data_IF_502795373089
#
_entry.id   IF_502795373089
#
_cell.length_a   1.000
_cell.length_b   1.000
_cell.length_c   1.000
_cell.angle_alpha   90.00
_cell.angle_beta   90.00
_cell.angle_gamma   90.00
#
_symmetry.space_group_name_H-M   'P 1'
#
loop_
_entity.id
_entity.type
_entity.pdbx_description
1 polymer ?
#
# COMPACT_ATOMS: atom_id res chain seq x y z
N UNK A 1 -49.06 72.05 30.14
CA UNK A 1 -48.25 71.20 28.67
C UNK A 1 -47.60 70.62 29.79
N UNK A 2 -47.70 68.84 29.76
CA UNK A 2 -46.57 68.21 30.11
C UNK A 2 -45.66 67.90 29.11
N UNK A 3 -44.57 67.22 29.96
CA UNK A 3 -43.58 67.62 28.95
C UNK A 3 -42.93 65.71 28.95
N UNK A 4 -43.25 65.42 27.84
CA UNK A 4 -42.43 64.06 27.59
C UNK A 4 -41.61 63.44 27.33
N UNK A 5 -41.04 62.82 28.14
CA UNK A 5 -39.66 61.83 28.54
C UNK A 5 -39.62 61.27 27.84
N UNK A 6 -38.59 61.28 26.48
CA UNK A 6 -38.29 60.30 25.69
C UNK A 6 -37.67 59.12 26.08
N UNK A 7 -37.69 58.01 26.49
CA UNK A 7 -36.84 56.48 26.48
C UNK A 7 -36.46 56.26 25.42
N UNK A 8 -35.01 56.33 25.21
CA UNK A 8 -34.57 55.80 24.28
C UNK A 8 -34.38 54.32 24.46
N UNK A 9 -35.01 53.43 23.57
CA UNK A 9 -34.65 51.96 23.82
C UNK A 9 -33.57 51.74 23.17
N UNK A 10 -32.78 51.27 23.53
CA UNK A 10 -31.73 50.67 22.53
C UNK A 10 -32.27 49.24 22.49
N UNK A 11 -31.96 48.97 20.98
CA UNK A 11 -32.06 47.27 20.67
C UNK A 11 -30.78 47.11 20.59
N UNK A 12 -30.70 45.96 21.24
CA UNK A 12 -29.00 45.25 20.76
C UNK A 12 -29.20 45.06 19.21
N UNK A 13 -28.82 45.30 18.00
CA UNK A 13 -28.17 44.52 17.50
C UNK A 13 -27.34 43.23 17.19
N UNK A 14 -28.25 42.39 17.53
CA UNK A 14 -28.12 40.64 17.09
C UNK A 14 -27.48 40.35 15.88
N UNK A 15 -26.37 40.52 15.91
CA UNK A 15 -25.39 40.16 14.33
C UNK A 15 -25.67 39.17 14.54
N UNK A 16 -25.94 38.05 13.85
CA UNK A 16 -26.33 36.60 13.17
C UNK A 16 -25.11 36.25 13.67
N UNK A 17 -24.02 35.12 14.37
CA UNK A 17 -22.93 34.71 13.87
C UNK A 17 -23.37 33.53 13.15
N UNK A 18 -23.10 33.93 12.02
CA UNK A 18 -22.35 32.62 10.59
C UNK A 18 -21.52 32.52 11.31
N UNK A 19 -21.54 31.57 12.38
CA UNK A 19 -19.85 30.59 11.92
C UNK A 19 -20.48 29.75 11.33
N UNK A 20 -20.17 30.05 9.95
CA UNK A 20 -19.84 28.67 8.88
C UNK A 20 -18.80 28.82 8.43
N UNK A 21 -17.89 27.29 8.99
CA UNK A 21 -17.00 27.22 7.50
C UNK A 21 -17.28 25.75 8.01
N UNK A 22 -17.39 24.76 7.33
CA UNK A 22 -17.35 24.03 6.67
C UNK A 22 -16.05 23.43 5.93
N UNK A 23 -15.19 22.85 5.61
CA UNK A 23 -13.72 23.21 4.98
C UNK A 23 -13.92 23.11 3.97
N UNK A 24 -15.14 23.28 2.87
CA UNK A 24 -16.23 23.64 1.60
C UNK A 24 -17.33 24.42 1.71
N UNK A 25 -17.65 24.90 0.87
CA UNK A 25 -18.40 25.77 0.50
C UNK A 25 -20.38 25.36 0.86
N UNK A 26 -20.75 25.86 2.28
CA UNK A 26 -22.32 24.77 2.25
C UNK A 26 -23.48 25.26 1.16
N UNK A 27 -23.28 26.46 0.29
CA UNK A 27 -24.30 26.40 -0.61
C UNK A 27 -23.77 25.40 -1.66
N UNK A 28 -23.11 25.00 -1.67
CA UNK A 28 -22.87 23.72 -2.84
C UNK A 28 -23.08 22.22 -2.14
N UNK A 29 -23.53 22.46 -1.00
CA UNK A 29 -23.72 20.59 -0.69
C UNK A 29 -24.55 20.05 -1.93
N UNK A 30 -24.14 18.94 -2.28
CA UNK A 30 -24.76 18.46 -2.83
C UNK A 30 -25.17 16.94 -2.39
N UNK A 31 -24.40 16.38 -1.03
CA UNK A 31 -24.56 15.10 -1.03
C UNK A 31 -25.05 15.13 0.29
N UNK A 32 -25.79 13.93 0.80
CA UNK A 32 -26.50 13.28 2.29
C UNK A 32 -25.82 14.25 3.28
N UNK A 33 -24.34 13.51 3.07
CA UNK A 33 -23.07 13.21 3.64
C UNK A 33 -22.77 15.03 3.83
N UNK A 34 -22.66 15.64 3.12
CA UNK A 34 -22.15 17.32 2.87
C UNK A 34 -23.36 18.47 3.84
N UNK A 35 -24.68 17.52 3.57
CA UNK A 35 -25.98 17.94 3.93
C UNK A 35 -25.82 18.33 5.23
N UNK A 36 -25.57 17.37 6.15
CA UNK A 36 -25.48 16.68 7.10
C UNK A 36 -24.30 17.45 8.04
N UNK A 37 -23.14 17.74 7.16
CA UNK A 37 -21.97 18.28 7.98
C UNK A 37 -22.42 19.93 7.98
N UNK A 38 -22.70 20.63 6.87
CA UNK A 38 -23.24 21.69 7.04
C UNK A 38 -24.41 22.16 8.09
N UNK A 39 -25.46 21.41 8.36
CA UNK A 39 -26.55 21.47 9.53
C UNK A 39 -26.00 21.15 10.91
N UNK A 40 -25.06 20.30 10.71
CA UNK A 40 -24.21 19.90 12.61
C UNK A 40 -23.08 20.85 13.00
N UNK A 41 -23.04 21.70 13.66
CA UNK A 41 -22.17 22.90 13.87
C UNK A 41 -21.08 21.93 14.47
N UNK A 42 -21.20 20.83 15.21
CA UNK A 42 -19.98 19.75 15.76
C UNK A 42 -19.23 19.08 14.00
N UNK A 43 -20.24 18.79 13.29
CA UNK A 43 -19.49 17.96 12.15
C UNK A 43 -18.92 19.00 11.12
N UNK A 44 -19.42 20.19 11.15
CA UNK A 44 -18.29 21.35 10.66
C UNK A 44 -17.03 21.90 11.15
N UNK A 45 -17.55 22.05 12.08
CA UNK A 45 -15.89 21.99 13.52
C UNK A 45 -15.18 21.16 13.36
N UNK A 46 -15.81 19.56 12.99
CA UNK A 46 -14.77 18.35 12.98
C UNK A 46 -14.01 18.39 11.65
N UNK A 47 -14.53 18.80 10.64
CA UNK A 47 -14.33 18.77 9.19
C UNK A 47 -13.64 19.66 8.94
N UNK A 48 -13.68 21.08 9.60
CA UNK A 48 -12.08 22.13 9.47
C UNK A 48 -10.80 21.54 10.17
N UNK A 49 -11.11 20.93 10.93
CA UNK A 49 -10.13 20.70 11.76
C UNK A 49 -9.02 19.12 11.33
N UNK A 50 -9.79 18.32 10.74
CA UNK A 50 -9.28 17.51 9.35
C UNK A 50 -8.29 18.39 8.52
N UNK A 51 -9.44 18.97 7.72
CA UNK A 51 -9.03 19.92 6.31
C UNK A 51 -7.67 20.78 7.20
N UNK A 52 -7.89 20.73 8.31
CA UNK A 52 -6.37 22.17 8.77
C UNK A 52 -5.00 20.65 8.86
N UNK A 53 -5.54 19.95 9.66
CA UNK A 53 -4.36 18.89 9.74
C UNK A 53 -4.02 18.10 8.23
N UNK A 54 -4.82 17.90 7.42
CA UNK A 54 -4.04 17.63 5.92
C UNK A 54 -3.82 18.51 5.27
N UNK A 55 -4.21 19.69 5.64
CA UNK A 55 -3.07 21.15 4.26
C UNK A 55 -1.42 20.76 5.53
N UNK A 56 -1.59 20.32 6.97
CA UNK A 56 -0.68 20.32 7.73
C UNK A 56 0.75 19.15 6.97
N UNK A 57 0.29 18.51 6.49
CA UNK A 57 0.60 17.37 6.11
C UNK A 57 1.04 17.14 4.47
N UNK A 58 0.03 17.31 3.60
CA UNK A 58 -0.11 17.21 2.45
C UNK A 58 0.74 18.16 1.37
N UNK A 59 2.35 18.19 1.87
CA UNK A 59 3.44 18.87 1.41
C UNK A 59 3.66 17.78 -0.11
N UNK A 60 3.67 18.58 -1.43
CA UNK A 60 4.00 18.16 -2.16
C UNK A 60 2.92 17.11 -2.73
N UNK A 61 1.64 17.20 -2.41
CA UNK A 61 0.47 16.32 -2.37
C UNK A 61 0.54 14.93 -1.75
N UNK A 62 1.56 14.51 -0.81
CA UNK A 62 2.22 13.40 -0.31
C UNK A 62 0.69 12.94 0.24
N UNK A 63 -0.68 13.11 0.86
CA UNK A 63 -1.48 13.00 1.53
C UNK A 63 -2.45 12.94 0.26
N UNK A 64 -2.52 13.47 -0.92
CA UNK A 64 -3.65 13.54 -1.70
C UNK A 64 -4.58 12.51 -2.16
N UNK A 65 -3.98 11.81 -2.46
CA UNK A 65 -4.90 9.94 -3.03
C UNK A 65 -5.29 9.45 -2.13
N UNK A 66 -4.62 9.26 -0.48
CA UNK A 66 -4.90 8.87 0.38
C UNK A 66 -6.49 9.76 0.96
N UNK A 67 -5.70 11.16 0.97
CA UNK A 67 -7.16 11.99 1.53
C UNK A 67 -8.61 11.77 0.60
N UNK A 68 -8.28 12.02 -0.88
CA UNK A 68 -9.74 11.45 -1.75
C UNK A 68 -10.36 10.20 -1.70
N UNK A 69 -9.62 9.22 -1.69
CA UNK A 69 -9.86 7.56 -1.12
C UNK A 69 -10.72 7.49 0.35
N UNK A 70 -10.43 8.38 1.52
CA UNK A 70 -10.74 8.28 2.40
C UNK A 70 -12.30 9.27 2.42
N UNK A 71 -12.27 10.47 1.84
CA UNK A 71 -13.44 11.17 1.26
C UNK A 71 -14.63 10.42 0.68
N UNK A 72 -14.25 9.23 -0.75
CA UNK A 72 -15.22 8.76 -0.65
C UNK A 72 -15.30 7.37 -0.69
N UNK A 73 -15.34 7.03 0.23
CA UNK A 73 -14.91 5.34 1.10
C UNK A 73 -15.21 6.06 2.79
N UNK A 74 -14.84 5.79 3.60
CA UNK A 74 -14.93 5.76 4.74
C UNK A 74 -15.88 6.99 5.43
N UNK A 75 -15.62 7.88 4.64
CA UNK A 75 -16.65 9.18 5.06
C UNK A 75 -18.53 9.01 4.60
N UNK A 76 -18.23 8.68 3.22
CA UNK A 76 -19.19 8.47 2.41
C UNK A 76 -20.42 7.59 2.53
N UNK A 77 -19.94 6.96 3.02
CA UNK A 77 -20.50 5.62 3.59
C UNK A 77 -21.69 5.76 4.42
N UNK A 78 -21.15 6.99 5.43
CA UNK A 78 -21.94 7.20 6.55
C UNK A 78 -23.28 7.88 6.23
N UNK A 79 -23.10 8.42 5.00
CA UNK A 79 -24.54 9.38 4.61
C UNK A 79 -24.77 10.41 5.42
N UNK A 80 -25.69 11.23 5.71
CA UNK A 80 -26.72 11.62 6.77
C UNK A 80 -26.24 10.95 8.11
N UNK A 81 -25.60 10.02 8.71
CA UNK A 81 -25.93 9.62 9.61
C UNK A 81 -24.79 10.71 10.46
N UNK A 82 -25.15 11.50 11.44
CA UNK A 82 -24.91 12.21 12.21
C UNK A 82 -23.05 11.57 13.28
N UNK A 83 -23.77 10.49 13.98
CA UNK A 83 -23.10 9.14 15.18
C UNK A 83 -21.78 9.18 13.98
N UNK A 84 -21.78 8.47 13.03
CA UNK A 84 -21.21 7.91 12.09
C UNK A 84 -20.13 8.65 11.59
N UNK A 85 -20.58 9.67 11.13
CA UNK A 85 -19.67 11.02 10.43
C UNK A 85 -18.67 11.73 11.68
N UNK A 86 -19.45 11.66 13.03
CA UNK A 86 -18.66 12.21 14.09
C UNK A 86 -17.37 10.48 14.27
N UNK A 87 -17.68 9.58 14.68
CA UNK A 87 -16.69 8.49 14.40
C UNK A 87 -15.29 8.94 13.42
N UNK A 88 -15.84 9.01 11.97
CA UNK A 88 -15.04 8.87 10.95
C UNK A 88 -14.01 10.01 11.08
N UNK A 89 -14.72 11.26 11.68
CA UNK A 89 -13.82 12.75 11.63
C UNK A 89 -13.36 12.34 12.43
N UNK A 90 -13.14 12.09 14.18
CA UNK A 90 -12.65 11.74 14.81
C UNK A 90 -11.01 10.85 14.52
N UNK A 91 -11.65 9.54 14.22
CA UNK A 91 -10.97 8.92 13.86
C UNK A 91 -9.84 9.12 12.61
N UNK A 92 -10.16 9.88 11.89
CA UNK A 92 -9.07 10.47 11.16
C UNK A 92 -8.49 11.90 11.45
N UNK A 93 -8.80 12.46 12.20
CA UNK A 93 -8.41 13.34 12.76
C UNK A 93 -7.28 13.12 13.81
N UNK A 94 -7.84 11.90 14.59
CA UNK A 94 -6.53 11.41 15.91
C UNK A 94 -5.44 10.51 14.92
N UNK A 95 -5.49 9.69 14.05
CA UNK A 95 -4.73 9.25 12.52
C UNK A 95 -3.79 10.83 11.94
N UNK A 96 -4.05 11.75 11.11
CA UNK A 96 -3.36 12.39 10.86
C UNK A 96 -2.77 13.27 11.82
N UNK A 97 -3.05 13.49 13.91
CA UNK A 97 -2.64 14.03 14.57
C UNK A 97 -1.23 13.53 15.14
N UNK A 98 -1.23 11.93 15.15
CA UNK A 98 -0.20 11.27 15.55
C UNK A 98 0.93 10.64 14.34
N UNK A 99 0.75 11.61 13.07
CA UNK A 99 1.42 10.97 11.88
C UNK A 99 2.48 11.63 11.76
N UNK A 100 3.77 11.24 11.84
CA UNK A 100 5.15 11.16 11.55
C UNK A 100 5.60 11.21 10.48
N UNK A 101 6.24 12.77 9.80
CA UNK A 101 7.27 12.38 8.84
C UNK A 101 8.31 11.68 8.93
N UNK A 102 8.81 10.86 8.12
CA UNK A 102 9.97 9.40 7.80
C UNK A 102 10.30 10.17 6.74
N UNK A 103 11.74 10.29 6.78
CA UNK A 103 12.53 10.59 5.61
C UNK A 103 13.65 9.18 5.77
N UNK A 104 13.99 8.89 4.27
CA UNK A 104 14.86 7.89 4.52
C UNK A 104 15.81 7.80 3.08
N UNK A 105 16.83 7.58 2.99
CA UNK A 105 18.00 7.84 1.71
C UNK A 105 18.44 5.76 2.11
N UNK A 106 17.84 5.44 0.27
CA UNK A 106 18.06 3.60 0.07
C UNK A 106 19.08 3.71 -1.65
N UNK A 107 20.14 3.91 -0.70
CA UNK A 107 21.50 3.70 -1.84
C UNK A 107 22.54 2.14 -2.05
N UNK A 108 21.67 1.61 -1.42
CA UNK A 108 22.34 0.16 -1.54
C UNK A 108 21.55 -1.00 -1.76
N UNK A 109 19.80 -0.17 -2.25
CA UNK A 109 18.91 -1.70 -2.96
C UNK A 109 19.57 -1.32 -4.59
N UNK A 110 19.89 -0.41 -5.14
CA UNK A 110 19.91 -0.40 -6.53
C UNK A 110 21.48 0.24 -6.60
N UNK A 111 22.73 -0.40 -7.69
CA UNK A 111 23.68 0.69 -7.58
C UNK A 111 23.42 1.99 -8.58
N UNK A 112 22.89 1.66 -9.39
CA UNK A 112 22.87 2.74 -10.37
C UNK A 112 21.52 4.06 -9.85
N UNK A 113 20.89 3.73 -8.66
CA UNK A 113 20.07 4.53 -8.53
C UNK A 113 19.75 5.05 -6.60
N UNK A 114 19.39 6.06 -5.83
CA UNK A 114 18.88 6.11 -5.15
C UNK A 114 17.33 6.29 -4.69
N UNK A 115 17.02 6.00 -3.86
CA UNK A 115 15.90 6.21 -3.72
C UNK A 115 15.58 6.98 -2.19
N UNK A 116 14.88 8.33 -2.48
CA UNK A 116 14.66 9.11 -1.50
C UNK A 116 12.65 9.15 -1.21
N UNK A 117 12.85 8.28 -0.03
CA UNK A 117 11.70 8.21 0.35
C UNK A 117 11.36 9.14 1.73
N UNK A 118 9.88 10.28 1.48
CA UNK A 118 9.26 10.87 2.34
C UNK A 118 8.21 9.99 2.51
N UNK A 119 7.69 9.61 3.69
CA UNK A 119 7.03 8.99 4.19
C UNK A 119 5.75 9.80 5.78
N UNK A 120 4.80 9.31 5.56
CA UNK A 120 3.71 9.93 6.08
C UNK A 120 3.58 8.61 7.11
N UNK A 121 4.32 8.39 7.91
CA UNK A 121 4.58 6.96 9.38
C UNK A 121 2.55 7.38 10.30
N UNK A 122 1.78 6.36 10.14
CA UNK A 122 1.11 6.73 10.94
C UNK A 122 1.40 6.41 12.38
N UNK A 123 2.29 5.85 12.99
CA UNK A 123 3.01 5.69 13.91
C UNK A 123 1.86 4.23 14.81
N UNK A 124 1.74 3.44 13.94
CA UNK A 124 0.94 2.58 14.45
C UNK A 124 1.75 0.98 15.15
N UNK A 125 3.04 1.26 14.51
CA UNK A 125 3.81 0.44 15.17
C UNK A 125 5.63 0.52 14.80
N UNK A 126 6.22 -0.20 15.95
CA UNK A 126 7.69 0.57 16.24
C UNK A 126 8.51 -0.05 15.22
N UNK A 127 8.24 -0.95 14.76
CA UNK A 127 9.34 -1.76 14.09
C UNK A 127 9.29 -1.56 12.53
N UNK A 128 8.22 -0.77 11.95
CA UNK A 128 7.83 -0.87 10.72
C UNK A 128 7.31 0.85 10.59
N UNK A 129 7.49 1.57 10.13
CA UNK A 129 7.03 2.56 9.35
C UNK A 129 6.15 2.76 8.12
N UNK A 130 4.67 3.08 8.37
CA UNK A 130 3.42 2.86 7.16
C UNK A 130 3.19 3.45 7.02
N UNK A 131 2.29 4.42 5.55
CA UNK A 131 1.78 5.21 5.30
C UNK A 131 2.04 5.55 3.66
N UNK A 132 1.13 6.74 3.63
CA UNK A 132 1.33 7.69 2.56
C UNK A 132 2.68 8.04 2.16
N UNK A 133 3.52 7.80 1.00
CA UNK A 133 4.87 7.85 0.46
C UNK A 133 4.85 8.70 -1.07
N UNK A 134 5.88 9.39 -0.68
CA UNK A 134 6.90 10.17 -1.94
C UNK A 134 8.04 9.20 -2.12
N UNK A 135 8.34 8.86 -3.24
CA UNK A 135 9.45 8.17 -3.90
C UNK A 135 10.05 8.93 -5.03
N UNK A 136 11.24 9.40 -4.76
CA UNK A 136 12.12 10.21 -5.56
C UNK A 136 13.39 9.77 -6.00
N UNK A 137 13.25 8.80 -6.66
CA UNK A 137 14.27 8.00 -7.95
C UNK A 137 15.35 8.84 -8.08
N UNK A 138 16.78 8.73 -8.04
CA UNK A 138 17.83 9.65 -7.90
C UNK A 138 18.82 8.99 -9.09
N UNK A 139 19.37 9.41 -10.22
CA UNK A 139 20.40 8.80 -10.75
C UNK A 139 21.62 9.01 -10.00
N UNK A 140 22.23 8.15 -9.41
CA UNK A 140 23.48 8.40 -8.76
C UNK A 140 24.74 9.23 -9.40
N UNK A 141 24.95 8.92 -10.92
CA UNK A 141 26.03 9.58 -11.37
C UNK A 141 25.32 11.09 -11.84
N UNK A 142 24.67 11.36 -12.05
CA UNK A 142 24.15 12.50 -12.13
C UNK A 142 23.82 13.46 -11.74
N UNK A 143 23.00 12.76 -10.13
CA UNK A 143 22.76 13.41 -8.84
C UNK A 143 21.11 13.82 -9.06
N UNK A 144 20.43 13.81 -10.45
CA UNK A 144 19.36 14.07 -10.82
C UNK A 144 18.20 13.41 -10.77
N UNK A 145 17.09 14.11 -9.81
CA UNK A 145 15.80 13.10 -10.05
C UNK A 145 15.27 12.94 -11.24
N UNK A 146 15.40 11.25 -11.61
CA UNK A 146 14.93 10.76 -13.23
C UNK A 146 13.10 10.31 -12.79
N UNK A 147 12.62 10.45 -11.45
CA UNK A 147 11.21 10.18 -11.47
C UNK A 147 11.02 10.20 -10.12
N UNK A 148 9.42 10.56 -9.93
CA UNK A 148 8.82 10.64 -8.98
C UNK A 148 7.66 9.69 -8.43
N UNK A 149 7.82 8.54 -7.54
CA UNK A 149 6.51 8.35 -7.28
C UNK A 149 5.06 8.73 -6.17
N UNK A 150 4.20 8.69 -5.79
CA UNK A 150 3.28 9.22 -4.97
C UNK A 150 2.39 7.85 -4.75
N UNK A 151 2.56 6.92 -3.68
CA UNK A 151 2.06 6.04 -3.43
C UNK A 151 1.12 5.98 -1.64
N UNK A 152 -0.50 5.86 -2.34
CA UNK A 152 -1.21 5.76 -1.04
C UNK A 152 -0.86 5.05 0.10
N UNK A 153 -0.08 3.98 0.22
CA UNK A 153 0.57 3.24 1.37
C UNK A 153 2.58 2.61 0.77
N UNK A 154 3.27 2.89 2.22
CA UNK A 154 4.50 1.43 1.65
C UNK A 154 4.44 1.53 3.25
N UNK A 155 4.94 0.34 2.89
CA UNK A 155 5.28 -0.13 4.28
C UNK A 155 7.15 -0.78 4.77
N UNK A 156 7.26 -0.02 5.74
CA UNK A 156 8.84 -0.01 5.49
C UNK A 156 9.35 -0.48 6.94
N UNK A 157 9.32 -1.92 6.58
CA UNK A 157 10.23 -2.92 8.40
C UNK A 157 11.16 -2.41 7.97
N UNK A 158 11.89 -1.99 9.55
CA UNK A 158 13.03 -1.78 9.95
C UNK A 158 13.98 -2.84 10.25
N UNK A 159 15.01 -2.94 10.66
CA UNK A 159 16.07 -4.17 10.45
C UNK A 159 16.08 -3.69 11.72
N UNK A 160 16.73 -4.65 12.80
CA UNK A 160 18.11 -4.40 13.69
C UNK A 160 18.66 -3.54 14.10
N UNK A 161 19.36 -3.21 13.65
CA UNK A 161 20.45 -1.94 13.37
C UNK A 161 19.02 -0.74 12.95
N UNK A 162 17.96 -0.06 12.96
CA UNK A 162 17.04 0.73 12.58
C UNK A 162 16.78 1.08 11.29
N UNK A 163 17.52 0.56 10.58
CA UNK A 163 17.39 0.90 9.04
C UNK A 163 16.74 -0.18 8.18
N UNK A 164 16.13 0.82 7.15
CA UNK A 164 15.22 0.28 6.40
C UNK A 164 15.66 -1.30 5.97
N UNK A 165 15.24 -2.74 5.52
CA UNK A 165 15.96 -3.85 4.77
C UNK A 165 15.37 -3.56 3.72
N UNK A 166 16.49 -4.01 2.51
CA UNK A 166 16.54 -4.08 1.11
C UNK A 166 16.59 -5.22 0.69
N UNK A 167 16.61 -5.78 -0.39
CA UNK A 167 16.79 -6.91 -1.28
C UNK A 167 16.93 -8.43 -0.53
N UNK A 168 15.40 -7.90 0.43
CA UNK A 168 15.37 -9.08 1.32
C UNK A 168 13.95 -10.00 1.28
N UNK A 169 13.90 -10.45 0.22
CA UNK A 169 12.17 -11.36 0.04
C UNK A 169 12.21 -12.72 0.66
N UNK A 170 13.00 -13.25 1.75
CA UNK A 170 13.11 -14.49 2.11
C UNK A 170 11.30 -14.73 2.74
N UNK A 171 10.75 -16.26 2.63
CA UNK A 171 9.64 -16.33 2.65
C UNK A 171 9.74 -16.13 4.41
N UNK A 172 8.55 -15.66 5.27
CA UNK A 172 8.26 -16.10 6.40
C UNK A 172 9.51 -15.27 7.29
N UNK A 173 10.40 -14.15 6.71
CA UNK A 173 11.13 -13.18 7.33
C UNK A 173 10.38 -11.50 6.73
N UNK A 174 11.30 -10.68 7.47
CA UNK A 174 10.73 -9.09 7.22
C UNK A 174 11.64 -9.06 5.69
N UNK A 175 10.33 -8.73 5.08
CA UNK A 175 11.17 -8.37 3.57
C UNK A 175 11.46 -6.58 3.35
N UNK A 176 12.15 -6.63 2.74
CA UNK A 176 12.76 -5.37 2.41
C UNK A 176 12.11 -4.23 2.11
N UNK A 177 11.51 -2.91 1.85
CA UNK A 177 11.12 -2.13 1.43
C UNK A 177 11.17 -2.15 -0.20
N UNK A 178 12.24 -1.98 -0.26
CA UNK A 178 12.79 -1.94 -2.18
C UNK A 178 13.79 -3.27 -1.77
N UNK A 179 13.16 -3.54 -3.60
CA UNK A 179 13.37 -5.40 -3.98
C UNK A 179 14.01 -4.66 -4.98
N UNK A 180 15.49 -5.18 -5.63
CA UNK A 180 15.71 -4.80 -7.23
C UNK A 180 16.33 -5.93 -7.63
N UNK A 181 16.00 -6.37 -9.00
CA UNK A 181 16.70 -7.44 -10.13
C UNK A 181 15.81 -7.12 -11.32
N UNK A 182 16.88 -7.87 -12.01
CA UNK A 182 16.31 -8.06 -13.62
C UNK A 182 15.13 -9.24 -13.57
N UNK A 183 13.69 -8.42 -13.52
CA UNK A 183 12.49 -8.94 -13.19
C UNK A 183 12.05 -9.75 -14.63
N UNK A 184 12.29 -9.02 -15.79
CA UNK A 184 11.41 -9.61 -16.99
C UNK A 184 12.90 -10.03 -17.64
N UNK A 185 13.60 -10.38 -17.07
CA UNK A 185 15.21 -10.71 -17.66
C UNK A 185 15.44 -9.69 -19.03
N UNK A 186 15.32 -8.79 -19.33
CA UNK A 186 16.18 -7.80 -20.49
C UNK A 186 16.99 -6.98 -20.20
N UNK A 187 17.63 -7.19 -19.10
CA UNK A 187 18.90 -6.99 -18.81
C UNK A 187 19.32 -5.81 -17.86
N UNK A 188 17.82 -4.70 -17.81
CA UNK A 188 17.97 -3.80 -16.95
C UNK A 188 17.51 -4.53 -15.61
N UNK A 189 17.67 -3.23 -14.42
CA UNK A 189 17.52 -3.58 -13.22
C UNK A 189 16.29 -3.12 -12.58
N UNK A 190 14.70 -3.62 -11.84
CA UNK A 190 13.68 -3.29 -12.01
C UNK A 190 13.62 -3.14 -10.44
N UNK A 191 12.27 -2.83 -10.41
CA UNK A 191 12.38 -2.64 -8.37
C UNK A 191 10.95 -3.13 -8.46
N UNK A 192 10.50 -3.30 -6.71
CA UNK A 192 9.72 -3.45 -5.97
C UNK A 192 9.16 -2.53 -4.85
N UNK A 193 8.43 -2.28 -4.80
CA UNK A 193 8.57 -1.29 -3.47
C UNK A 193 7.13 -2.04 -2.78
N UNK A 194 7.51 -2.23 -1.30
CA UNK A 194 6.18 -2.80 -0.48
C UNK A 194 5.41 -1.80 -0.15
N UNK A 195 4.16 -2.01 -0.86
CA UNK A 195 3.20 -1.20 -0.20
C UNK A 195 1.98 -1.82 0.20
N UNK A 196 1.96 -2.82 1.17
CA UNK A 196 1.17 -3.31 2.06
C UNK A 196 1.33 -4.67 2.52
N UNK A 197 0.52 -5.00 3.26
CA UNK A 197 0.41 -6.37 4.16
C UNK A 197 -0.97 -7.34 3.32
N UNK A 198 -1.47 -6.89 2.70
CA UNK A 198 -2.70 -7.47 2.43
C UNK A 198 -3.01 -8.91 1.32
N UNK A 199 -1.45 -9.49 1.19
CA UNK A 199 -2.01 -10.31 0.39
C UNK A 199 -2.66 -11.08 1.48
N UNK A 200 -1.72 -13.23 1.11
CA UNK A 200 -2.54 -14.36 1.85
C UNK A 200 -1.87 -13.90 3.13
N UNK A 201 -2.66 -14.29 3.86
CA UNK A 201 -2.05 -14.56 5.73
C UNK A 201 -1.75 -13.11 5.89
N UNK A 202 -2.32 -12.12 5.26
CA UNK A 202 -1.52 -10.90 6.05
C UNK A 202 -0.24 -10.31 5.68
N UNK A 203 0.42 -11.32 4.31
CA UNK A 203 1.89 -11.31 3.68
C UNK A 203 2.20 -10.02 2.95
N UNK A 204 3.27 -9.68 2.67
CA UNK A 204 3.41 -8.15 2.33
C UNK A 204 3.24 -8.22 0.76
N UNK A 205 2.19 -6.94 0.39
CA UNK A 205 2.11 -7.13 -1.08
C UNK A 205 3.35 -5.97 -1.71
N UNK A 206 3.56 -6.06 -3.12
CA UNK A 206 4.26 -4.59 -3.57
C UNK A 206 4.15 -4.42 -5.03
N UNK A 207 3.94 -3.13 -5.39
CA UNK A 207 4.27 -2.35 -6.67
C UNK A 207 5.06 -2.87 -7.35
N UNK A 208 5.05 -3.62 -8.30
CA UNK A 208 6.43 -3.42 -9.09
C UNK A 208 6.46 -2.36 -10.30
N UNK A 209 7.78 -2.50 -10.59
CA UNK A 209 8.20 -0.99 -12.00
C UNK A 209 9.66 -1.89 -12.72
N UNK A 210 9.27 -1.80 -13.99
CA UNK A 210 9.83 -2.47 -15.13
C UNK A 210 10.49 -1.32 -15.58
N UNK A 211 11.99 -1.09 -15.76
CA UNK A 211 12.59 -0.11 -16.67
C UNK A 211 12.48 -0.04 -18.13
N UNK A 212 11.74 1.10 -18.40
CA UNK A 212 11.43 1.03 -19.44
C UNK A 212 12.32 2.27 -20.26
N UNK A 213 13.69 1.66 -21.18
CA UNK A 213 14.69 2.24 -22.06
C UNK A 213 14.34 2.84 -22.98
N UNK A 214 13.18 3.19 -23.34
CA UNK A 214 12.52 4.24 -24.49
C UNK A 214 12.18 5.93 -23.58
N UNK A 215 11.37 5.53 -22.21
CA UNK A 215 11.13 6.33 -21.72
C UNK A 215 12.09 6.94 -20.62
N UNK A 216 13.44 6.11 -20.11
CA UNK A 216 14.47 6.45 -19.61
C UNK A 216 13.53 6.43 -17.73
N UNK A 217 12.40 5.51 -17.49
CA UNK A 217 11.39 5.63 -16.36
C UNK A 217 11.04 4.32 -16.00
N UNK A 218 11.16 4.07 -14.83
CA UNK A 218 10.14 2.85 -14.14
C UNK A 218 8.81 3.04 -14.05
N UNK A 219 7.87 2.24 -15.03
CA UNK A 219 6.07 1.92 -15.43
C UNK A 219 6.50 0.96 -14.64
N UNK A 220 5.09 1.00 -13.99
CA UNK A 220 3.97 0.13 -12.90
C UNK A 220 3.49 -1.13 -13.96
N UNK A 221 3.95 -2.75 -13.29
CA UNK A 221 3.80 -3.81 -14.15
C UNK A 221 2.51 -4.07 -13.35
N UNK A 222 1.53 -4.15 -13.59
CA UNK A 222 -0.04 -4.77 -12.85
C UNK A 222 0.17 -6.67 -12.81
N UNK A 223 0.98 -6.98 -13.93
CA UNK A 223 0.88 -8.49 -13.80
C UNK A 223 1.91 -9.22 -12.77
N UNK A 224 2.92 -8.45 -12.23
CA UNK A 224 3.71 -8.72 -11.80
C UNK A 224 3.77 -8.27 -10.04
N UNK A 225 2.91 -7.27 -9.97
CA UNK A 225 2.53 -6.62 -8.98
C UNK A 225 1.28 -7.73 -7.81
N UNK A 226 0.53 -8.10 -9.06
CA UNK A 226 -0.79 -8.81 -8.64
C UNK A 226 -0.27 -10.63 -8.39
N UNK A 227 1.09 -10.33 -9.08
CA UNK A 227 1.31 -12.10 -9.00
C UNK A 227 1.90 -12.12 -6.87
N UNK A 228 1.99 -10.68 -6.35
CA UNK A 228 2.34 -10.90 -4.65
C UNK A 228 1.65 -10.34 -3.75
N UNK A 229 0.25 -10.06 -4.23
CA UNK A 229 -1.41 -9.91 -4.10
C UNK A 229 -2.00 -11.90 -3.67
N UNK A 230 -1.48 -12.48 -4.65
CA UNK A 230 -2.40 -13.77 -5.04
C UNK A 230 -1.05 -15.07 -4.26
N UNK A 231 0.09 -14.29 -3.84
CA UNK A 231 1.13 -15.33 -3.19
C UNK A 231 1.71 -14.64 -2.17
N UNK A 232 2.69 -15.48 -1.49
CA UNK A 232 2.95 -15.24 -0.08
C UNK A 232 4.38 -14.12 0.02
N UNK A 233 4.25 -13.15 -0.77
CA UNK A 233 5.05 -12.25 -1.22
C UNK A 233 5.87 -11.93 -2.19
N UNK A 234 6.81 -11.38 -2.43
CA UNK A 234 7.67 -11.18 -4.09
C UNK A 234 8.06 -12.28 -4.34
N UNK A 235 8.08 -12.78 -5.71
CA UNK A 235 8.59 -13.50 -5.66
C UNK A 235 10.29 -14.06 -5.98
N UNK A 236 10.45 -15.20 -6.15
CA UNK A 236 11.94 -14.93 -6.44
C UNK A 236 12.44 -15.30 -7.56
N UNK A 237 13.51 -14.23 -7.90
CA UNK A 237 14.43 -14.55 -9.41
C UNK A 237 15.65 -15.27 -10.10
N UNK A 238 14.88 -16.37 -10.71
CA UNK A 238 16.01 -17.40 -10.81
C UNK A 238 16.72 -16.72 -12.52
N UNK A 239 17.53 -16.10 -12.58
CA UNK A 239 18.51 -15.48 -13.60
C UNK A 239 19.12 -16.75 -14.28
N UNK A 240 19.31 -17.65 -14.22
CA UNK A 240 20.14 -18.66 -15.25
C UNK A 240 18.85 -19.17 -15.74
N UNK A 241 17.61 -19.65 -15.27
CA UNK A 241 16.68 -20.23 -16.17
C UNK A 241 15.89 -18.96 -16.54
N UNK A 242 15.79 -17.85 -16.48
CA UNK A 242 14.83 -16.60 -16.42
C UNK A 242 13.35 -17.04 -16.13
N UNK A 243 13.32 -17.20 -14.73
CA UNK A 243 11.91 -17.62 -14.09
C UNK A 243 11.64 -16.52 -12.65
N UNK A 244 10.28 -16.66 -12.89
CA UNK A 244 9.96 -15.60 -11.31
C UNK A 244 9.09 -17.27 -10.49
N UNK A 245 9.84 -17.40 -9.48
CA UNK A 245 9.11 -18.28 -8.44
C UNK A 245 8.08 -17.95 -7.33
N UNK A 246 6.98 -18.13 -7.25
CA UNK A 246 5.81 -17.81 -6.47
C UNK A 246 6.09 -19.07 -5.59
N UNK A 247 5.57 -18.39 -3.94
CA UNK A 247 5.02 -19.45 -3.34
C UNK A 247 3.39 -19.31 -2.74
N UNK A 248 2.34 -20.60 -2.47
CA UNK A 248 1.52 -20.14 -2.01
C UNK A 248 1.03 -21.48 -0.86
N UNK A 249 0.25 -21.35 -0.16
CA UNK A 249 -0.22 -22.10 0.77
C UNK A 249 -1.62 -21.81 1.62
N UNK A 250 -2.05 -23.43 1.43
CA UNK A 250 -3.36 -23.38 2.20
C UNK A 250 -3.04 -23.96 4.07
N UNK A 251 -3.45 -23.41 4.71
CA UNK A 251 -3.40 -24.00 6.04
C UNK A 251 -2.01 -24.49 6.19
N UNK A 252 -1.91 -25.27 6.95
CA UNK A 252 -0.06 -25.65 7.66
C UNK A 252 0.38 -26.84 6.56
N UNK A 253 -0.64 -27.51 5.49
CA UNK A 253 0.11 -28.67 4.94
C UNK A 253 -0.10 -29.08 3.62
N UNK A 254 -0.73 -27.87 2.98
CA UNK A 254 -0.71 -27.57 1.50
C UNK A 254 0.43 -26.17 1.30
N UNK A 255 1.44 -26.41 0.59
CA UNK A 255 2.30 -25.82 0.27
C UNK A 255 2.10 -26.21 -1.37
N UNK A 256 2.78 -24.72 -2.03
CA UNK A 256 2.72 -24.91 -3.79
C UNK A 256 3.82 -23.70 -3.87
N UNK A 257 4.40 -24.14 -4.68
CA UNK A 257 5.73 -23.43 -5.39
C UNK A 257 5.75 -23.26 -7.22
N UNK A 258 4.96 -22.65 -7.97
CA UNK A 258 4.75 -22.06 -9.17
C UNK A 258 5.94 -21.12 -9.85
N UNK A 259 6.65 -21.99 -10.96
CA UNK A 259 7.85 -20.76 -11.60
C UNK A 259 7.01 -20.54 -12.75
N UNK A 260 7.42 -19.46 -12.98
CA UNK A 260 6.80 -18.59 -14.13
C UNK A 260 7.96 -18.42 -15.33
N UNK A 261 7.68 -18.13 -16.49
CA UNK A 261 8.08 -17.45 -17.81
C UNK A 261 7.63 -16.65 -18.34
N UNK A 262 8.49 -15.80 -19.03
CA UNK A 262 7.77 -14.71 -19.92
C UNK A 262 7.52 -15.46 -21.29
N UNK A 263 6.30 -15.41 -21.89
CA UNK A 263 6.00 -16.08 -23.26
C UNK A 263 6.95 -15.02 -24.42
N UNK A 264 5.75 -15.07 -25.57
CA UNK A 264 6.53 -14.21 -26.93
C UNK A 264 5.99 -12.82 -26.44
N UNK A 265 4.78 -12.72 -25.98
CA UNK A 265 4.54 -11.44 -26.01
C UNK A 265 5.06 -10.45 -24.50
N UNK A 266 5.51 -11.18 -23.99
CA UNK A 266 6.15 -10.67 -22.39
C UNK A 266 4.77 -10.83 -21.70
N UNK A 267 4.23 -11.56 -21.44
CA UNK A 267 3.37 -11.98 -20.47
C UNK A 267 3.25 -13.41 -19.50
N UNK A 268 3.41 -13.26 -18.22
CA UNK A 268 3.81 -14.09 -17.46
C UNK A 268 3.10 -15.50 -17.57
N UNK A 269 3.74 -16.56 -17.81
CA UNK A 269 3.12 -18.10 -18.14
C UNK A 269 3.42 -19.15 -17.15
N UNK A 270 2.58 -19.52 -15.77
CA UNK A 270 3.21 -20.64 -15.29
C UNK A 270 4.25 -21.83 -16.00
N UNK A 271 5.12 -22.26 -15.81
CA UNK A 271 5.64 -23.46 -16.48
C UNK A 271 6.02 -24.73 -16.05
N UNK A 272 6.22 -24.39 -14.30
CA UNK A 272 6.54 -25.49 -13.72
C UNK A 272 5.67 -25.11 -12.29
N UNK A 273 5.06 -26.38 -11.89
CA UNK A 273 4.73 -26.01 -10.16
C UNK A 273 4.74 -27.57 -9.34
N UNK A 274 5.26 -27.49 -8.49
CA UNK A 274 5.67 -28.01 -7.16
C UNK A 274 4.10 -27.81 -6.09
N UNK A 275 4.04 -29.21 -5.53
CA UNK A 275 2.82 -28.94 -4.95
C UNK A 275 2.90 -29.96 -3.88
N UNK A 276 3.24 -29.95 -2.64
CA UNK A 276 3.41 -30.34 -1.15
C UNK A 276 2.04 -30.46 -0.73
N UNK A 277 1.24 -31.60 -0.75
CA UNK A 277 0.15 -31.82 0.13
C UNK A 277 -0.11 -32.64 1.24
N UNK A 278 -0.22 -32.39 2.15
CA UNK A 278 0.17 -33.37 3.32
C UNK A 278 -1.15 -33.24 4.26
N UNK A 279 -2.06 -32.82 3.65
CA UNK A 279 -3.97 -32.60 3.69
C UNK A 279 -4.24 -34.47 4.56
N UNK A 280 -3.37 -35.29 4.09
CA UNK A 280 -4.26 -36.91 4.63
C UNK A 280 -4.80 -37.07 5.95
N UNK A 281 -6.06 -37.60 5.59
CA UNK A 281 -7.16 -37.52 6.66
C UNK A 281 -6.00 -38.52 7.95
N UNK A 282 -5.19 -39.53 7.81
CA UNK A 282 -4.66 -40.45 8.83
C UNK A 282 -3.05 -39.58 9.11
N UNK A 283 -2.59 -38.35 8.32
CA UNK A 283 -1.56 -37.53 8.87
C UNK A 283 -0.26 -38.33 8.91
N UNK A 284 -0.18 -39.26 7.35
CA UNK A 284 0.84 -40.28 8.00
C UNK A 284 1.56 -39.82 6.37
N UNK A 285 1.14 -38.84 5.27
CA UNK A 285 1.94 -39.27 3.90
C UNK A 285 1.68 -37.52 3.24
N UNK A 286 2.71 -37.41 2.60
CA UNK A 286 2.72 -36.14 1.60
C UNK A 286 2.58 -36.84 -0.05
N UNK A 287 1.46 -36.32 0.01
CA UNK A 287 1.38 -36.55 -2.00
C UNK A 287 2.22 -35.23 -2.77
N UNK A 288 3.51 -35.55 -3.34
CA UNK A 288 4.17 -34.42 -4.35
C UNK A 288 3.91 -34.36 -5.90
N UNK A 289 2.97 -33.58 -6.23
CA UNK A 289 2.79 -33.07 -7.53
C UNK A 289 4.05 -32.39 -8.29
N UNK A 290 4.57 -32.68 -9.04
CA UNK A 290 5.18 -31.58 -10.23
C UNK A 290 4.65 -32.07 -11.41
N UNK A 291 4.33 -30.38 -11.97
CA UNK A 291 3.80 -30.20 -13.10
C UNK A 291 4.91 -29.73 -14.08
N UNK A 292 5.10 -30.27 -15.53
CA UNK A 292 5.85 -28.92 -15.98
C UNK A 292 4.98 -28.80 -17.21
N UNK A 293 4.65 -27.78 -17.69
CA UNK A 293 4.43 -27.16 -19.46
C UNK A 293 5.62 -27.36 -20.32
N UNK A 294 4.79 -28.60 -21.07
CA UNK A 294 5.50 -28.93 -22.18
C UNK A 294 5.17 -28.90 -23.58
N UNK A 295 5.91 -28.09 -24.61
CA UNK A 295 4.94 -28.00 -25.96
C UNK A 295 3.59 -27.16 -25.69
N UNK A 296 3.26 -25.94 -24.38
CA UNK A 296 1.68 -26.09 -24.04
C UNK A 296 0.96 -26.84 -23.80
N UNK A 297 1.27 -28.03 -23.47
CA UNK A 297 1.12 -28.91 -22.38
C UNK A 297 1.11 -29.25 -21.15
N UNK A 298 0.86 -29.50 -20.26
CA UNK A 298 0.94 -29.73 -18.85
C UNK A 298 1.37 -31.08 -19.02
N UNK A 299 2.43 -31.39 -18.26
CA UNK A 299 2.51 -32.65 -17.91
C UNK A 299 2.79 -32.84 -16.56
N UNK A 300 2.15 -33.96 -15.21
CA UNK A 300 1.52 -33.84 -13.94
C UNK A 300 2.55 -35.42 -14.01
N UNK A 301 3.18 -35.75 -12.47
CA UNK A 301 3.36 -36.64 -11.94
C UNK A 301 3.54 -36.79 -10.81
N UNK A 302 2.97 -37.43 -9.99
CA UNK A 302 2.45 -37.60 -8.57
C UNK A 302 3.03 -38.32 -7.62
N UNK A 303 4.00 -38.43 -6.60
CA UNK A 303 4.52 -39.04 -5.87
C UNK A 303 3.81 -39.22 -4.57
N UNK A 304 4.02 -40.20 -3.67
CA UNK A 304 3.44 -39.82 -1.90
C UNK A 304 4.91 -40.72 -1.30
N UNK A 305 5.05 -40.00 0.01
CA UNK A 305 6.13 -40.24 0.62
C UNK A 305 5.51 -40.26 2.09
N UNK A 306 6.18 -41.07 3.00
CA UNK A 306 5.75 -40.88 4.44
C UNK A 306 6.11 -39.37 5.06
N UNK A 307 5.22 -38.89 5.69
CA UNK A 307 5.38 -37.62 6.05
C UNK A 307 6.38 -37.35 7.14
N UNK A 308 6.70 -37.84 8.04
CA UNK A 308 8.38 -38.54 8.67
C UNK A 308 9.62 -37.93 8.36
N UNK A 309 9.25 -39.21 6.57
CA UNK A 309 10.44 -39.18 6.18
C UNK A 309 10.77 -38.03 5.32
N UNK A 310 9.67 -37.38 5.16
CA UNK A 310 9.72 -36.14 3.81
C UNK A 310 10.77 -35.15 4.22
N UNK A 311 10.08 -34.53 5.96
CA UNK A 311 10.30 -33.19 6.35
C UNK A 311 11.54 -33.10 7.55
N UNK A 312 12.29 -34.58 7.72
CA UNK A 312 13.26 -34.35 8.19
C UNK A 312 14.65 -34.65 6.72
N UNK A 313 14.30 -34.27 6.11
CA UNK A 313 15.61 -34.23 5.08
C UNK A 313 16.50 -33.32 5.27
#
# INVERSE_FOLDING_TARGET
MPTLRRLLLWLPLLLPMLATAASFDCSKAATATEQAICRQPELSALDEQVAAAYRQHNQQGLLQDNQRQWLAGPRAECKADGACLQGRYQERLAQLQHAQLVRQQIDNAMPAYRFDITLLDWGERDWAAEGPAIINIIDQRSQQRIQQLRLDNVHMARGDNGKPLVNSARLYDLQGVINAADFDFDGHIDFAVQNGNDGPYGGPTYRVYLYDTARKQFVFNDELSTLTEENLGLFQVDAKRKRLRTFAKSGCCYHETTDYQFDARHHLQAVERLIEDAQDPEGKQVRVTRETLVNGRWKTSTRRYALDAYYHQ
#
